data_IF_781182890296
#
_entry.id   IF_781182890296
#
_cell.length_a   1.000
_cell.length_b   1.000
_cell.length_c   1.000
_cell.angle_alpha   90.00
_cell.angle_beta   90.00
_cell.angle_gamma   90.00
#
_symmetry.space_group_name_H-M   'P 1'
#
loop_
_entity.id
_entity.type
_entity.pdbx_description
1 polymer ?
#
# COMPACT_ATOMS: atom_id res chain seq x y z
N UNK A 1 42.32 24.48 -33.80
CA UNK A 1 41.04 24.32 -34.19
C UNK A 1 40.18 24.58 -34.54
N UNK A 2 39.42 23.57 -35.75
CA UNK A 2 38.62 23.70 -36.38
C UNK A 2 37.18 24.55 -36.33
N UNK A 3 36.70 25.92 -36.13
CA UNK A 3 35.73 26.99 -35.89
C UNK A 3 34.38 26.12 -36.61
N UNK A 4 33.68 25.24 -35.47
CA UNK A 4 31.99 24.31 -36.33
C UNK A 4 31.61 25.60 -36.53
N UNK A 5 30.57 25.03 -38.03
CA UNK A 5 29.76 26.13 -38.54
C UNK A 5 28.34 26.60 -38.00
N UNK A 6 27.91 27.65 -38.25
CA UNK A 6 26.74 27.98 -37.57
C UNK A 6 25.66 26.92 -37.59
N UNK A 7 25.38 26.06 -38.60
CA UNK A 7 24.55 24.95 -39.07
C UNK A 7 24.97 23.74 -38.26
N UNK A 8 25.51 23.44 -37.99
CA UNK A 8 26.32 22.04 -36.75
C UNK A 8 26.26 22.65 -35.57
N UNK A 9 26.55 23.83 -35.55
CA UNK A 9 25.59 24.35 -33.89
C UNK A 9 24.24 24.07 -33.52
N UNK A 10 23.62 24.42 -34.56
CA UNK A 10 21.92 24.36 -34.59
C UNK A 10 21.46 22.94 -34.33
N UNK A 11 22.39 22.29 -35.58
CA UNK A 11 21.69 20.55 -35.37
C UNK A 11 22.27 20.26 -33.53
N UNK A 12 23.49 20.43 -33.26
CA UNK A 12 23.52 19.88 -31.75
C UNK A 12 22.80 20.46 -30.96
N UNK A 13 22.66 21.62 -30.75
CA UNK A 13 21.42 22.22 -30.00
C UNK A 13 20.19 21.70 -30.60
N UNK A 14 19.28 21.20 -31.46
CA UNK A 14 18.39 20.49 -31.38
C UNK A 14 18.12 19.22 -30.89
N UNK A 15 19.42 18.20 -30.91
CA UNK A 15 19.20 17.12 -30.97
C UNK A 15 19.46 17.26 -29.34
N UNK A 16 20.36 18.21 -28.70
CA UNK A 16 20.25 18.35 -26.96
C UNK A 16 18.97 18.18 -26.63
N UNK A 17 18.17 19.26 -26.95
CA UNK A 17 17.00 19.61 -26.89
C UNK A 17 16.25 18.15 -26.52
N UNK A 18 16.04 17.59 -27.82
CA UNK A 18 15.20 15.89 -28.05
C UNK A 18 15.75 15.32 -27.57
N UNK A 19 17.51 15.46 -26.91
CA UNK A 19 17.59 14.10 -25.45
C UNK A 19 17.27 14.66 -24.31
N UNK A 20 17.33 16.01 -23.75
CA UNK A 20 16.73 16.51 -22.27
C UNK A 20 15.19 16.09 -22.83
N UNK A 21 14.31 16.48 -23.71
CA UNK A 21 12.87 16.11 -23.49
C UNK A 21 12.60 14.97 -23.40
N UNK A 22 13.45 13.95 -24.18
CA UNK A 22 13.23 12.58 -24.04
C UNK A 22 13.67 11.90 -22.80
N UNK A 23 14.24 12.01 -21.78
CA UNK A 23 15.06 12.29 -20.87
C UNK A 23 14.00 12.68 -19.49
N UNK A 24 13.38 14.12 -19.57
CA UNK A 24 12.11 14.71 -19.19
C UNK A 24 11.10 13.27 -19.19
N UNK A 25 10.60 13.02 -19.97
CA UNK A 25 9.39 11.93 -20.37
C UNK A 25 9.89 10.84 -19.31
N UNK A 26 11.08 10.24 -19.59
CA UNK A 26 11.27 9.13 -19.03
C UNK A 26 11.08 9.34 -17.47
N UNK A 27 11.77 10.33 -17.24
CA UNK A 27 11.42 10.75 -15.60
C UNK A 27 9.98 10.77 -15.13
N UNK A 28 9.01 11.87 -15.74
CA UNK A 28 7.77 11.90 -15.58
C UNK A 28 6.75 10.46 -15.50
N UNK A 29 7.16 9.85 -16.40
CA UNK A 29 6.65 8.35 -16.69
C UNK A 29 7.17 7.67 -15.98
N UNK A 30 8.41 7.45 -15.02
CA UNK A 30 8.35 6.80 -13.73
C UNK A 30 8.11 7.79 -12.75
N UNK A 31 8.05 8.95 -12.51
CA UNK A 31 7.41 9.05 -10.99
C UNK A 31 6.15 9.01 -11.46
N UNK A 32 5.34 9.29 -12.27
CA UNK A 32 4.10 8.69 -12.07
C UNK A 32 3.85 7.25 -12.07
N UNK A 33 4.43 6.69 -12.36
CA UNK A 33 4.34 4.80 -12.05
C UNK A 33 4.35 4.87 -10.39
N UNK A 34 5.62 5.30 -10.36
CA UNK A 34 6.38 5.03 -8.74
C UNK A 34 4.78 5.57 -7.53
N UNK A 35 4.10 6.86 -7.94
CA UNK A 35 3.19 7.36 -7.11
C UNK A 35 1.78 6.64 -7.13
N UNK A 36 1.24 6.06 -8.25
CA UNK A 36 0.40 5.39 -9.13
C UNK A 36 0.27 3.79 -8.13
N UNK A 37 1.56 3.13 -8.31
CA UNK A 37 1.58 1.51 -7.23
C UNK A 37 1.54 2.28 -5.93
N UNK A 38 1.67 3.08 -4.80
CA UNK A 38 1.37 3.38 -3.80
C UNK A 38 0.19 3.05 -2.51
N UNK A 39 -0.03 1.57 -2.44
CA UNK A 39 -1.07 1.74 -1.21
C UNK A 39 -1.12 2.96 -0.75
N UNK A 40 -2.81 3.46 -1.25
CA UNK A 40 -3.60 4.03 -0.45
C UNK A 40 -4.29 3.65 0.87
N UNK A 41 -3.75 4.17 2.45
CA UNK A 41 -4.69 3.88 3.13
C UNK A 41 -5.70 4.77 4.06
N UNK A 42 -6.78 4.60 4.11
CA UNK A 42 -8.14 5.51 3.63
C UNK A 42 -7.92 6.21 5.04
N UNK A 43 -7.29 5.25 6.29
CA UNK A 43 -7.41 5.90 7.13
C UNK A 43 -5.58 6.36 7.67
N UNK A 44 -5.35 7.65 8.13
CA UNK A 44 -3.87 7.33 8.90
C UNK A 44 -3.67 7.24 9.98
N UNK A 45 -4.83 6.87 11.12
CA UNK A 45 -4.68 6.64 12.58
C UNK A 45 -5.59 6.37 13.03
N UNK A 46 -5.71 4.91 14.09
CA UNK A 46 -6.58 4.54 14.91
C UNK A 46 -7.51 5.13 15.75
N UNK A 47 -8.43 4.97 15.96
CA UNK A 47 -9.12 5.45 17.29
C UNK A 47 -8.57 5.27 18.47
N UNK A 48 -8.50 6.24 19.34
CA UNK A 48 -8.50 5.79 21.06
C UNK A 48 -9.01 4.07 21.38
N UNK A 49 -8.52 3.49 22.03
CA UNK A 49 -9.18 2.02 22.88
C UNK A 49 -9.58 2.83 24.63
N UNK A 50 -10.48 2.22 24.82
CA UNK A 50 -10.68 2.24 26.46
C UNK A 50 -10.40 0.73 27.04
N UNK A 51 -9.87 0.47 28.21
CA UNK A 51 -9.41 -0.18 29.04
C UNK A 51 -10.92 -1.08 29.63
N UNK A 52 -10.94 -2.11 29.01
CA UNK A 52 -11.49 -3.31 29.34
C UNK A 52 -13.29 -3.41 28.73
N UNK A 53 -13.01 -2.22 27.37
CA UNK A 53 -14.16 -2.26 26.61
C UNK A 53 -13.47 -2.19 25.17
N UNK A 54 -15.37 -2.98 24.57
CA UNK A 54 -14.87 -3.52 23.26
C UNK A 54 -14.42 -2.59 22.50
N UNK A 55 -13.04 -2.80 21.63
CA UNK A 55 -12.22 -2.05 20.63
C UNK A 55 -13.16 -3.08 19.25
N UNK A 56 -13.20 -1.66 17.99
CA UNK A 56 -13.77 -2.02 16.91
C UNK A 56 -12.78 -0.72 15.89
N UNK A 57 -12.44 -1.07 14.79
CA UNK A 57 -11.92 -0.23 13.89
C UNK A 57 -11.40 -0.77 12.46
N UNK A 58 -11.85 -0.23 11.76
CA UNK A 58 -11.61 -0.59 10.42
C UNK A 58 -10.56 0.08 9.39
N UNK A 59 -9.44 -0.90 8.71
CA UNK A 59 -8.29 -0.06 8.04
C UNK A 59 -8.50 -0.39 6.11
N UNK A 60 -9.21 0.31 5.79
CA UNK A 60 -9.34 0.16 4.02
C UNK A 60 -7.74 0.66 3.26
N UNK A 61 -7.28 -0.34 2.20
CA UNK A 61 -6.25 0.11 1.63
C UNK A 61 -6.93 -0.03 -0.02
N UNK A 62 -6.64 1.07 -0.75
CA UNK A 62 -7.08 1.23 -2.10
C UNK A 62 -6.01 0.85 -3.17
N UNK A 63 -5.97 -0.68 -2.73
CA UNK A 63 -4.69 -1.74 -4.01
C UNK A 63 -5.06 -2.81 -4.19
N UNK A 64 -4.76 -3.70 -5.28
CA UNK A 64 -4.87 -5.12 -5.08
C UNK A 64 -4.00 -5.30 -4.34
N UNK A 65 -4.70 -6.82 -3.20
CA UNK A 65 -3.48 -6.63 -1.83
C UNK A 65 -2.99 -8.59 -2.90
N UNK A 66 -1.61 -8.56 -2.53
CA UNK A 66 -1.42 -9.84 -2.95
C UNK A 66 -1.60 -10.49 -1.46
N UNK A 67 -2.57 -11.77 -1.40
CA UNK A 67 -2.64 -12.52 -0.44
C UNK A 67 -1.81 -12.91 0.29
N UNK A 68 -0.98 -13.70 -0.18
CA UNK A 68 0.15 -14.52 0.36
C UNK A 68 1.69 -13.60 0.73
N UNK A 69 1.64 -12.47 0.60
CA UNK A 69 2.43 -11.46 0.56
C UNK A 69 2.23 -10.68 2.26
N UNK A 70 0.77 -10.56 2.73
CA UNK A 70 0.64 -10.15 3.69
C UNK A 70 0.64 -10.85 5.09
N UNK A 71 1.49 -10.01 5.97
CA UNK A 71 2.26 -10.25 7.65
C UNK A 71 1.13 -9.11 7.98
N UNK A 72 0.72 -9.39 9.24
CA UNK A 72 0.04 -8.53 10.23
C UNK A 72 0.69 -9.55 11.95
N UNK A 73 1.57 -7.93 12.38
CA UNK A 73 2.15 -8.16 13.93
C UNK A 73 1.35 -7.28 14.47
N UNK A 74 0.96 -7.81 15.88
CA UNK A 74 -0.38 -7.24 17.00
C UNK A 74 0.72 -7.46 18.23
N UNK A 75 0.92 -6.21 18.75
CA UNK A 75 1.66 -6.18 20.02
C UNK A 75 1.09 -6.30 21.31
N UNK A 76 -0.47 -7.05 20.95
CA UNK A 76 -1.53 -7.39 22.25
C UNK A 76 -1.67 -8.50 22.01
N UNK A 77 -2.12 -9.53 23.28
CA UNK A 77 -2.82 -10.64 22.54
C UNK A 77 -4.27 -10.79 22.47
N UNK A 78 -5.01 -9.48 23.02
CA UNK A 78 -6.14 -9.45 22.97
C UNK A 78 -7.18 -8.63 21.82
N UNK A 79 -6.14 -8.02 20.82
CA UNK A 79 -6.35 -7.60 19.87
C UNK A 79 -6.45 -8.61 18.82
N UNK A 80 -7.70 -8.77 17.63
CA UNK A 80 -7.21 -9.58 16.51
C UNK A 80 -7.78 -8.08 15.28
N UNK A 81 -6.44 -8.48 14.24
CA UNK A 81 -6.67 -8.24 13.29
C UNK A 81 -6.99 -9.22 12.00
N UNK A 82 -8.42 -9.21 11.25
CA UNK A 82 -8.84 -10.19 10.38
C UNK A 82 -8.89 -9.63 9.03
N UNK A 83 -9.13 -10.26 7.96
CA UNK A 83 -9.08 -9.57 6.66
C UNK A 83 -10.71 -9.58 6.26
N UNK A 84 -11.42 -9.50 5.44
CA UNK A 84 -12.51 -9.95 5.01
C UNK A 84 -12.41 -10.72 4.24
N UNK A 85 -13.30 -11.63 5.09
CA UNK A 85 -13.73 -13.30 4.25
C UNK A 85 -14.88 -13.20 2.85
N UNK A 86 -14.76 -13.57 2.13
CA UNK A 86 -15.72 -13.64 1.09
C UNK A 86 -15.64 -14.81 0.16
N UNK A 87 -17.08 -15.30 -0.24
CA UNK A 87 -17.19 -16.49 -1.33
C UNK A 87 -16.58 -15.93 -2.65
N UNK A 88 -15.83 -16.50 -2.85
CA UNK A 88 -15.10 -15.96 -4.05
C UNK A 88 -15.62 -16.57 -5.91
N UNK A 89 -15.64 -17.83 -5.90
CA UNK A 89 -16.58 -19.19 -6.62
C UNK A 89 -16.93 -20.22 -6.50
N UNK A 90 -17.65 -21.05 -7.05
CA UNK A 90 -17.54 -22.62 -6.70
C UNK A 90 -16.45 -23.58 -7.13
N UNK A 91 -16.46 -24.58 -6.85
CA UNK A 91 -15.68 -25.75 -7.34
C UNK A 91 -15.74 -26.26 -8.16
N UNK A 92 -14.91 -27.32 -8.81
CA UNK A 92 -15.72 -28.20 -9.55
C UNK A 92 -16.58 -29.09 -9.05
N UNK A 93 -16.78 -29.35 -8.08
CA UNK A 93 -17.63 -30.06 -6.84
C UNK A 93 -18.77 -29.16 -6.73
N UNK A 94 -19.30 -27.75 -7.43
CA UNK A 94 -20.19 -26.82 -6.66
C UNK A 94 -20.13 -26.43 -5.24
N UNK A 95 -18.66 -26.68 -4.56
CA UNK A 95 -18.87 -26.24 -3.32
C UNK A 95 -18.06 -24.48 -3.04
N UNK A 96 -18.26 -24.30 -2.05
CA UNK A 96 -17.97 -22.92 -1.93
C UNK A 96 -16.45 -22.41 -1.99
N UNK A 97 -15.60 -21.66 -2.79
CA UNK A 97 -14.40 -21.08 -2.36
C UNK A 97 -14.28 -19.88 -2.00
N UNK A 98 -13.84 -19.63 -0.68
CA UNK A 98 -13.45 -18.34 0.02
C UNK A 98 -12.20 -17.67 0.06
N UNK A 99 -12.20 -16.54 0.17
CA UNK A 99 -11.05 -15.73 -0.50
C UNK A 99 -11.15 -14.49 1.04
N UNK A 100 -9.99 -13.99 1.19
CA UNK A 100 -9.62 -13.22 2.46
C UNK A 100 -9.20 -11.99 1.40
N UNK A 101 -10.11 -11.09 1.85
CA UNK A 101 -9.18 -10.01 1.17
C UNK A 101 -8.73 -8.65 2.08
N UNK A 102 -7.39 -9.02 1.95
CA UNK A 102 -6.31 -7.77 2.55
C UNK A 102 -6.74 -6.77 2.55
N UNK A 103 -7.45 -6.42 1.32
CA UNK A 103 -7.61 -4.72 1.39
C UNK A 103 -8.86 -4.04 2.39
N UNK A 104 -9.10 -4.64 3.23
CA UNK A 104 -10.43 -4.65 4.11
C UNK A 104 -9.87 -5.66 5.32
N UNK A 105 -9.51 -4.66 6.44
CA UNK A 105 -9.39 -5.62 7.59
C UNK A 105 -9.98 -4.38 9.03
N UNK A 106 -10.12 -5.38 9.73
CA UNK A 106 -11.59 -5.60 10.86
C UNK A 106 -10.24 -5.70 11.96
N UNK A 107 -10.57 -4.83 12.67
CA UNK A 107 -9.85 -5.03 13.84
C UNK A 107 -10.14 -5.01 15.21
N UNK A 108 -11.09 -5.78 16.13
CA UNK A 108 -11.53 -6.02 17.05
C UNK A 108 -10.90 -6.23 18.56
N UNK A 109 -11.42 -6.80 19.54
CA UNK A 109 -10.16 -6.81 20.70
C UNK A 109 -10.96 -6.31 22.10
N UNK A 110 -10.76 -6.61 23.19
CA UNK A 110 -10.92 -5.66 24.40
C UNK A 110 -9.44 -5.86 25.16
N UNK A 111 -8.93 -4.80 25.36
CA UNK A 111 -7.65 -4.25 26.14
C UNK A 111 -7.42 -4.41 27.03
N UNK A 112 -6.90 -5.14 27.83
CA UNK A 112 -6.36 -5.35 29.46
C UNK A 112 -5.81 -4.68 29.83
N UNK A 113 -4.91 -4.26 29.43
CA UNK A 113 -3.93 -3.55 29.91
C UNK A 113 -4.14 -2.06 29.36
N UNK A 114 -3.66 -0.80 30.65
CA UNK A 114 -3.33 0.11 29.77
C UNK A 114 -1.82 0.75 29.15
N UNK A 115 -1.99 -0.01 28.14
CA UNK A 115 -0.55 0.60 27.48
C UNK A 115 -0.85 0.45 26.12
N UNK A 116 -0.31 1.32 25.03
CA UNK A 116 -0.42 1.63 23.27
C UNK A 116 -0.33 0.08 23.15
N UNK A 117 -0.98 0.16 21.69
CA UNK A 117 -1.19 -1.65 20.98
C UNK A 117 -0.95 -0.84 19.78
N UNK A 118 0.38 -1.71 19.14
CA UNK A 118 1.05 -1.39 17.91
C UNK A 118 0.38 -2.68 17.14
N UNK A 119 0.20 -2.48 15.98
CA UNK A 119 -0.24 -3.08 15.00
C UNK A 119 0.84 -3.13 13.59
N UNK A 120 1.43 -3.31 13.08
CA UNK A 120 2.44 -3.83 11.78
C UNK A 120 1.64 -4.70 10.88
N UNK A 121 1.62 -3.91 9.98
CA UNK A 121 1.16 -4.39 8.47
C UNK A 121 1.78 -4.19 7.65
N UNK A 122 2.33 -5.57 6.99
CA UNK A 122 3.52 -5.50 5.77
C UNK A 122 2.94 -6.16 4.59
N UNK A 123 3.09 -5.80 3.22
CA UNK A 123 2.96 -6.74 2.07
C UNK A 123 2.96 -6.28 0.85
N UNK A 124 2.40 -6.87 -0.09
CA UNK A 124 2.77 -6.45 -1.37
C UNK A 124 1.69 -6.34 -2.43
N UNK A 125 1.29 -5.34 -3.32
CA UNK A 125 0.25 -5.01 -4.11
C UNK A 125 0.79 -5.35 -5.57
N UNK A 126 -0.25 -5.97 -6.08
CA UNK A 126 -0.23 -5.95 -7.47
C UNK A 126 -0.68 -4.65 -8.55
N UNK A 127 0.34 -4.65 -9.66
CA UNK A 127 0.01 -3.72 -10.76
C UNK A 127 -0.58 -4.01 -11.59
N UNK A 128 -1.30 -3.55 -11.85
CA UNK A 128 -2.12 -4.37 -13.53
C UNK A 128 -1.08 -3.63 -15.20
N UNK A 129 -0.91 -2.54 -14.95
CA UNK A 129 -0.13 -1.67 -16.13
C UNK A 129 1.27 -1.47 -15.66
N UNK A 130 1.62 -1.63 -14.03
CA UNK A 130 2.84 -1.49 -13.45
C UNK A 130 3.28 -2.18 -12.19
N UNK A 131 4.82 -2.22 -11.94
CA UNK A 131 4.86 -2.98 -11.22
C UNK A 131 4.47 -2.46 -9.42
N UNK A 132 3.83 -3.95 -9.16
CA UNK A 132 3.02 -4.10 -7.42
C UNK A 132 4.12 -3.41 -6.50
N UNK A 133 4.17 -3.09 -5.51
CA UNK A 133 4.94 -2.16 -4.65
C UNK A 133 4.63 -3.37 -3.45
N UNK A 134 5.83 -3.03 -2.23
CA UNK A 134 5.76 -3.43 -0.84
C UNK A 134 5.16 -2.25 -0.40
N UNK A 135 4.87 -2.72 0.51
CA UNK A 135 4.41 -1.64 1.29
C UNK A 135 4.42 -1.78 3.33
N UNK A 136 4.66 -1.48 3.74
CA UNK A 136 4.71 -1.46 5.33
C UNK A 136 4.05 -0.15 6.35
N UNK A 137 2.90 -0.18 7.25
CA UNK A 137 2.42 0.54 7.81
C UNK A 137 2.10 0.04 9.51
N UNK A 138 2.50 1.09 10.32
CA UNK A 138 2.49 1.14 11.88
C UNK A 138 1.61 1.58 12.17
N UNK A 139 0.40 1.19 12.88
CA UNK A 139 -1.06 1.98 13.36
C UNK A 139 -0.17 1.76 15.10
N UNK A 140 -0.26 2.83 15.76
CA UNK A 140 -0.63 2.98 17.61
C UNK A 140 -2.01 3.30 17.78
N UNK A 141 -2.42 2.44 18.55
CA UNK A 141 -4.00 2.94 19.49
C UNK A 141 -3.53 3.42 20.64
N UNK A 142 -3.66 4.12 21.27
CA UNK A 142 -3.52 4.56 22.49
C UNK A 142 -4.78 4.18 23.49
N UNK A 143 -4.74 3.75 24.28
CA UNK A 143 -5.48 2.92 25.51
C UNK A 143 -5.71 3.98 26.88
N UNK A 144 -6.99 3.96 27.32
CA UNK A 144 -7.83 5.10 28.11
C UNK A 144 -8.19 4.20 29.17
N UNK A 145 -8.26 5.02 30.02
CA UNK A 145 -9.28 4.41 31.25
C UNK A 145 -10.65 4.71 30.69
#
# INVERSE_FOLDING_TARGET
MKKMALWEKMVLWFLAIIVLLIAFLVIVFYSSSYIANRPNFTIQELPEAHLNQPYYAKIEIEAAIIEEAVDIQVSNEDIMVEPKVYESHKDIYNKPVYRADYSNLTITGTPSELKPITIKLTGSTYGSMFVGKEFEKTYTIEVLE
#
